data_IF_684765202893
#
_entry.id   IF_684765202893
#
_cell.length_a   1.000
_cell.length_b   1.000
_cell.length_c   1.000
_cell.angle_alpha   90.00
_cell.angle_beta   90.00
_cell.angle_gamma   90.00
#
_symmetry.space_group_name_H-M   'P 1'
#
loop_
_entity.id
_entity.type
_entity.pdbx_description
1 polymer ?
#
# COMPACT_ATOMS: atom_id res chain seq x y z
N UNK A 1 9.91 -14.15 6.44
CA UNK A 1 10.82 -14.63 6.34
C UNK A 1 10.70 -16.45 7.03
N UNK A 2 11.30 -17.30 5.91
CA UNK A 2 10.99 -18.88 6.58
C UNK A 2 12.10 -19.46 6.84
N UNK A 3 12.20 -19.78 8.31
CA UNK A 3 13.18 -20.17 9.37
C UNK A 3 13.77 -21.99 8.91
N UNK A 4 12.67 -22.69 8.20
CA UNK A 4 13.20 -23.68 7.22
C UNK A 4 13.84 -23.85 5.93
N UNK A 5 13.67 -22.63 5.56
CA UNK A 5 14.40 -22.35 4.05
C UNK A 5 15.13 -21.27 4.22
N UNK A 6 15.24 -20.30 5.64
CA UNK A 6 16.64 -19.56 5.97
C UNK A 6 16.60 -18.45 4.63
N UNK A 7 15.18 -18.25 4.30
CA UNK A 7 15.10 -16.82 3.28
C UNK A 7 14.20 -16.14 3.56
N UNK A 8 13.95 -15.03 3.08
CA UNK A 8 12.96 -13.81 3.13
C UNK A 8 12.35 -14.28 1.85
N UNK A 9 11.35 -13.58 1.31
CA UNK A 9 10.12 -13.67 0.58
C UNK A 9 9.16 -12.60 0.25
N UNK A 10 8.70 -11.63 -0.61
CA UNK A 10 7.89 -11.25 -0.76
C UNK A 10 7.12 -11.45 -1.42
N UNK A 11 5.59 -11.02 -0.85
CA UNK A 11 4.17 -11.54 -1.75
C UNK A 11 3.31 -10.39 -1.99
N UNK A 12 3.64 -10.55 -2.80
CA UNK A 12 2.92 -9.35 -3.88
C UNK A 12 1.20 -9.07 -3.54
N UNK A 13 0.86 -8.28 -2.90
CA UNK A 13 -0.39 -8.03 -2.39
C UNK A 13 -1.44 -6.85 -3.01
N UNK A 14 -0.79 -6.59 -4.05
CA UNK A 14 -1.25 -5.27 -4.81
C UNK A 14 -2.49 -5.87 -6.00
N UNK A 15 -2.89 -5.39 -5.76
CA UNK A 15 -3.87 -5.55 -7.28
C UNK A 15 -4.14 -4.85 -8.43
N UNK A 16 -4.12 -5.44 -9.48
CA UNK A 16 -4.15 -4.46 -10.76
C UNK A 16 -5.44 -3.93 -11.00
N UNK A 17 -4.89 -2.91 -11.83
CA UNK A 17 -6.03 -1.87 -12.74
C UNK A 17 -6.81 -2.53 -13.35
N UNK A 18 -8.46 -2.77 -14.00
CA UNK A 18 -9.27 -2.55 -14.70
C UNK A 18 -8.72 -3.17 -16.06
N UNK A 19 -8.66 -4.24 -16.65
CA UNK A 19 -8.50 -4.29 -18.55
C UNK A 19 -9.07 -3.09 -19.31
N UNK A 20 -10.17 -2.46 -19.17
CA UNK A 20 -10.64 -1.40 -19.34
C UNK A 20 -10.14 0.23 -19.23
N UNK A 21 -9.59 0.13 -17.84
CA UNK A 21 -9.12 1.54 -17.59
C UNK A 21 -7.48 1.41 -17.91
N UNK A 22 -7.66 2.67 -19.22
CA UNK A 22 -6.60 3.14 -19.80
C UNK A 22 -6.31 4.31 -20.23
N UNK A 23 -5.51 5.04 -19.86
CA UNK A 23 -5.24 6.28 -20.33
C UNK A 23 -6.39 6.99 -21.66
N UNK A 24 -6.32 5.96 -22.81
CA UNK A 24 -7.05 6.93 -23.70
C UNK A 24 -8.67 6.59 -22.87
N UNK A 25 -9.33 5.80 -22.38
CA UNK A 25 -10.37 6.20 -21.29
C UNK A 25 -10.43 6.86 -20.52
N UNK A 26 -9.62 7.59 -20.07
CA UNK A 26 -9.00 8.97 -19.66
C UNK A 26 -9.35 9.89 -20.41
N UNK A 27 -8.85 10.18 -21.71
CA UNK A 27 -8.86 11.12 -22.35
C UNK A 27 -10.52 11.04 -23.10
N UNK A 28 -10.97 10.33 -23.15
CA UNK A 28 -12.26 9.98 -23.98
C UNK A 28 -13.47 10.48 -23.22
N UNK A 29 -13.35 10.41 -21.66
CA UNK A 29 -13.88 10.96 -20.57
C UNK A 29 -13.80 12.00 -20.09
N UNK A 30 -12.46 12.63 -20.09
CA UNK A 30 -12.38 14.11 -19.97
C UNK A 30 -11.66 13.54 -18.92
N UNK A 31 -10.97 13.01 -18.37
CA UNK A 31 -10.49 12.66 -16.59
C UNK A 31 -9.15 13.26 -17.16
N UNK A 32 -8.62 14.36 -15.99
CA UNK A 32 -7.37 14.54 -16.53
C UNK A 32 -6.55 14.24 -15.49
N UNK A 33 -7.11 14.00 -14.16
CA UNK A 33 -6.54 12.82 -13.01
C UNK A 33 -7.46 12.43 -12.83
N UNK A 34 -6.86 10.96 -12.18
CA UNK A 34 -7.96 10.17 -11.75
C UNK A 34 -8.22 10.07 -10.32
N UNK A 35 -9.69 10.50 -9.80
CA UNK A 35 -10.00 10.37 -8.64
C UNK A 35 -9.68 9.69 -8.00
N UNK A 36 -9.32 10.79 -6.66
CA UNK A 36 -8.76 10.00 -5.23
C UNK A 36 -9.93 8.68 -4.74
N UNK A 37 -11.47 9.17 -4.95
CA UNK A 37 -12.48 7.93 -4.31
C UNK A 37 -13.58 7.25 -5.24
N UNK A 38 -14.52 7.01 -4.86
CA UNK A 38 -15.64 6.43 -5.98
C UNK A 38 -14.83 5.02 -6.33
N UNK A 39 -16.06 4.77 -7.19
CA UNK A 39 -15.29 2.84 -8.03
C UNK A 39 -14.37 3.31 -9.17
N UNK A 40 -13.90 4.22 -9.70
CA UNK A 40 -13.17 4.56 -10.56
C UNK A 40 -11.74 4.55 -10.12
N UNK A 41 -11.23 4.80 -9.59
CA UNK A 41 -9.65 4.04 -8.99
C UNK A 41 -9.48 2.66 -8.55
N UNK A 42 -10.30 2.35 -8.64
CA UNK A 42 -10.73 0.42 -8.05
C UNK A 42 -9.78 -0.45 -8.57
N UNK A 43 -9.10 -1.11 -7.93
CA UNK A 43 -8.20 -2.34 -8.26
C UNK A 43 -8.92 -3.32 -8.19
N UNK A 44 -8.02 -4.48 -8.49
CA UNK A 44 -8.63 -6.05 -7.74
C UNK A 44 -8.19 -6.16 -6.28
N UNK A 45 -9.55 -6.53 -5.67
CA UNK A 45 -9.00 -6.52 -3.94
C UNK A 45 -8.59 -7.64 -3.76
N UNK A 46 -6.84 -7.22 -3.76
CA UNK A 46 -6.05 -8.26 -3.61
C UNK A 46 -5.63 -9.21 -1.84
N UNK A 47 -6.36 -8.31 -1.31
CA UNK A 47 -6.11 -9.27 0.38
C UNK A 47 -6.25 -10.77 0.20
N UNK A 48 -7.63 -10.95 -0.05
CA UNK A 48 -7.79 -12.51 0.18
C UNK A 48 -7.30 -13.40 -0.66
N UNK A 49 -6.67 -13.18 -1.72
CA UNK A 49 -5.47 -14.05 -2.71
C UNK A 49 -3.84 -14.05 -2.13
N UNK A 50 -3.83 -12.39 -1.64
CA UNK A 50 -2.30 -12.99 -0.72
C UNK A 50 -2.35 -13.40 0.16
N UNK A 51 -2.99 -13.72 1.47
CA UNK A 51 -3.46 -14.19 2.22
C UNK A 51 -4.12 -15.78 1.90
N UNK A 52 -4.33 -16.48 1.21
CA UNK A 52 -4.50 -17.59 0.66
C UNK A 52 -2.89 -18.10 0.27
N UNK A 53 -2.18 -16.98 -0.28
CA UNK A 53 -0.98 -17.33 -0.61
C UNK A 53 0.09 -17.82 0.29
N UNK A 54 0.28 -16.89 0.72
CA UNK A 54 0.92 -16.82 2.23
C UNK A 54 0.98 -18.17 2.77
N UNK A 55 -0.31 -18.46 3.21
CA UNK A 55 -1.13 -20.08 4.02
C UNK A 55 -1.02 -20.74 3.21
N UNK A 56 -1.10 -21.38 2.12
CA UNK A 56 -0.56 -22.55 1.34
C UNK A 56 0.85 -22.51 1.46
N UNK A 57 1.74 -21.49 0.88
CA UNK A 57 3.05 -21.99 0.92
C UNK A 57 3.57 -21.46 2.34
N UNK A 58 3.08 -21.09 3.29
CA UNK A 58 4.15 -20.96 4.59
C UNK A 58 3.15 -21.63 5.59
N UNK A 59 2.09 -21.12 5.93
CA UNK A 59 1.24 -21.90 6.70
C UNK A 59 0.97 -23.28 7.24
N UNK A 60 0.08 -23.46 8.45
CA UNK A 60 -0.45 -24.56 8.44
C UNK A 60 -1.89 -24.92 9.09
N UNK A 61 -2.45 -23.65 9.26
CA UNK A 61 -3.59 -23.42 9.74
C UNK A 61 -4.66 -23.59 8.34
N UNK A 62 -5.94 -23.86 8.91
CA UNK A 62 -7.04 -23.51 7.37
C UNK A 62 -7.61 -22.23 7.43
N UNK A 63 -8.16 -21.64 6.42
CA UNK A 63 -8.73 -20.46 5.96
C UNK A 63 -9.26 -20.13 7.14
N UNK A 64 -10.74 -21.07 7.54
CA UNK A 64 -11.73 -21.23 8.74
C UNK A 64 -10.98 -20.23 9.87
N UNK A 65 -9.78 -21.32 10.13
CA UNK A 65 -9.16 -20.70 11.80
C UNK A 65 -8.70 -19.67 12.29
N UNK A 66 -8.21 -19.39 10.55
CA UNK A 66 -7.73 -17.67 11.07
C UNK A 66 -8.63 -16.84 10.62
N UNK A 67 -9.83 -16.69 9.76
CA UNK A 67 -10.78 -16.06 9.89
C UNK A 67 -11.73 -15.98 11.03
N UNK A 68 -12.14 -17.29 11.91
CA UNK A 68 -12.81 -16.73 12.92
C UNK A 68 -13.36 -15.79 14.02
N UNK A 69 -11.86 -15.54 14.62
CA UNK A 69 -11.56 -14.12 15.37
C UNK A 69 -12.50 -12.81 14.85
N UNK A 70 -12.20 -12.63 13.44
CA UNK A 70 -12.65 -11.86 12.59
C UNK A 70 -13.93 -11.73 12.17
N UNK A 71 -14.67 -13.15 12.27
CA UNK A 71 -16.01 -13.82 11.89
C UNK A 71 -17.15 -13.55 13.37
N UNK A 72 -15.97 -13.69 14.45
CA UNK A 72 -16.94 -13.43 16.08
C UNK A 72 -16.72 -11.85 16.21
N UNK A 73 -15.75 -11.05 15.91
CA UNK A 73 -15.78 -9.60 15.86
C UNK A 73 -17.04 -9.04 15.21
N UNK A 74 -17.13 -8.94 13.92
CA UNK A 74 -18.28 -8.70 12.69
C UNK A 74 -19.48 -9.23 13.39
N UNK A 75 -19.29 -10.43 13.70
CA UNK A 75 -21.21 -11.20 14.34
C UNK A 75 -21.60 -10.47 15.11
N UNK A 76 -20.56 -10.93 16.68
CA UNK A 76 -20.97 -10.34 17.57
C UNK A 76 -20.76 -8.64 18.00
N UNK A 77 -19.88 -8.31 17.68
CA UNK A 77 -19.62 -7.21 17.76
C UNK A 77 -18.19 -6.47 18.31
N UNK A 78 -17.93 -5.32 18.71
CA UNK A 78 -16.99 -4.44 19.48
C UNK A 78 -17.21 -3.49 19.55
N UNK A 79 -16.85 -2.70 21.08
CA UNK A 79 -17.17 -1.37 21.44
C UNK A 79 -16.42 -0.60 20.70
N UNK A 80 -17.69 0.27 20.38
CA UNK A 80 -17.09 1.63 19.37
C UNK A 80 -16.06 2.18 19.90
N UNK A 81 -14.72 2.87 19.03
CA UNK A 81 -13.85 3.60 20.14
C UNK A 81 -13.45 4.50 19.36
N UNK A 82 -12.84 5.48 20.23
CA UNK A 82 -13.17 7.30 19.90
C UNK A 82 -12.79 7.48 18.84
N UNK A 83 -11.03 6.94 17.82
CA UNK A 83 -10.67 7.30 16.98
C UNK A 83 -11.28 6.97 15.78
N UNK A 84 -12.15 5.59 15.58
CA UNK A 84 -13.24 5.46 14.83
C UNK A 84 -14.45 6.27 14.68
N UNK A 85 -15.12 6.59 15.65
CA UNK A 85 -15.82 7.50 15.79
C UNK A 85 -15.88 9.28 15.11
N UNK A 86 -14.73 9.33 15.95
CA UNK A 86 -14.79 11.13 15.41
C UNK A 86 -14.51 10.79 13.89
N UNK A 87 -13.84 9.74 13.13
CA UNK A 87 -13.92 9.80 12.07
C UNK A 87 -14.84 9.31 11.18
N UNK A 88 -15.94 8.86 11.87
CA UNK A 88 -16.84 9.14 11.38
C UNK A 88 -17.95 10.20 11.12
N UNK A 89 -17.72 10.73 12.42
CA UNK A 89 -18.40 12.04 12.06
C UNK A 89 -17.71 13.56 11.27
N UNK A 90 -16.91 12.83 10.89
CA UNK A 90 -15.48 13.91 9.92
C UNK A 90 -16.33 13.77 8.81
N UNK A 91 -16.66 12.56 8.46
CA UNK A 91 -17.36 12.21 6.73
C UNK A 91 -18.83 11.80 7.00
N UNK A 92 -19.67 12.75 7.84
CA UNK A 92 -20.85 11.91 8.32
C UNK A 92 -21.78 12.16 7.14
N UNK A 93 -21.54 13.44 6.20
CA UNK A 93 -22.41 13.74 5.38
C UNK A 93 -22.13 12.89 4.07
N UNK A 94 -20.84 12.62 3.81
CA UNK A 94 -20.41 11.96 2.37
C UNK A 94 -21.70 10.70 3.18
N UNK A 95 -21.42 9.86 3.96
CA UNK A 95 -21.52 8.54 4.27
C UNK A 95 -22.89 8.64 4.12
N UNK A 96 -24.02 9.59 4.70
CA UNK A 96 -25.29 9.70 4.65
C UNK A 96 -25.74 9.96 2.87
N UNK A 97 -25.38 10.99 2.87
CA UNK A 97 -25.72 11.55 0.92
C UNK A 97 -25.47 10.96 -0.24
N UNK A 98 -23.53 10.51 -0.16
CA UNK A 98 -22.83 10.28 -1.38
C UNK A 98 -22.81 8.42 -1.31
N UNK A 99 -22.43 7.75 0.18
CA UNK A 99 -22.40 6.78 0.04
C UNK A 99 -23.16 6.27 1.12
N UNK A 100 -24.61 5.91 0.77
CA UNK A 100 -25.84 5.81 2.15
C UNK A 100 -25.57 3.87 2.27
N UNK A 101 -25.07 3.01 1.25
CA UNK A 101 -24.63 1.70 2.07
C UNK A 101 -23.79 1.52 3.27
N UNK A 102 -22.82 3.04 2.85
CA UNK A 102 -21.40 3.22 4.53
C UNK A 102 -22.35 3.22 5.54
N UNK A 103 -23.75 4.94 4.97
CA UNK A 103 -24.27 5.29 6.13
C UNK A 103 -24.98 4.32 6.70
N UNK A 104 -25.84 3.08 5.96
CA UNK A 104 -26.34 2.22 6.69
C UNK A 104 -25.67 1.07 7.62
N UNK A 105 -24.40 0.98 7.51
CA UNK A 105 -24.10 -0.33 8.43
C UNK A 105 -23.33 1.21 9.69
N UNK A 106 -22.44 2.10 9.37
CA UNK A 106 -21.91 2.81 9.98
C UNK A 106 -22.27 3.91 11.37
N UNK A 107 -23.82 4.21 10.46
CA UNK A 107 -24.39 5.41 10.94
C UNK A 107 -26.19 5.02 10.66
N UNK A 108 -26.27 3.76 11.34
CA UNK A 108 -27.50 3.49 10.87
C UNK A 108 -28.72 4.39 11.67
N UNK A 109 -28.33 5.37 12.37
CA UNK A 109 -29.68 5.86 13.04
C UNK A 109 -29.12 7.18 12.43
N UNK A 110 -27.97 7.51 11.36
CA UNK A 110 -28.21 8.80 10.79
C UNK A 110 -26.73 9.63 11.78
N UNK A 111 -26.28 8.91 12.34
CA UNK A 111 -25.12 9.16 13.31
C UNK A 111 -24.48 8.12 13.77
N UNK A 112 -23.37 8.16 13.62
CA UNK A 112 -22.38 6.87 14.05
C UNK A 112 -22.80 6.83 15.85
N UNK A 113 -22.43 5.53 15.81
CA UNK A 113 -22.61 4.37 17.47
C UNK A 113 -21.95 5.49 18.70
N UNK A 114 -22.02 5.62 19.44
CA UNK A 114 -21.40 6.42 20.92
C UNK A 114 -20.54 5.35 21.25
N UNK A 115 -19.07 6.13 22.35
CA UNK A 115 -18.07 5.27 22.33
C UNK A 115 -18.64 4.59 23.49
N UNK A 116 -18.14 2.96 23.49
CA UNK A 116 -18.28 1.90 24.36
C UNK A 116 -19.71 1.16 23.72
N UNK A 117 -20.60 1.81 22.60
CA UNK A 117 -21.66 0.75 22.34
C UNK A 117 -21.15 -0.27 21.38
N UNK A 118 -21.84 -1.14 21.04
CA UNK A 118 -21.37 -2.25 20.22
C UNK A 118 -21.94 -2.17 19.18
N UNK A 119 -21.07 -2.00 17.96
CA UNK A 119 -20.82 -2.04 16.95
C UNK A 119 -20.37 -3.06 16.01
N UNK A 120 -21.04 -3.79 15.34
CA UNK A 120 -21.37 -4.99 14.26
C UNK A 120 -21.89 -4.78 13.05
N UNK A 121 -20.99 -5.87 11.99
CA UNK A 121 -21.32 -5.69 10.43
C UNK A 121 -21.61 -6.85 10.17
N UNK A 122 -22.46 -7.44 10.57
CA UNK A 122 -23.64 -9.05 10.07
C UNK A 122 -23.01 -9.34 8.47
N UNK A 123 -23.05 -8.49 7.55
CA UNK A 123 -22.76 -8.44 6.18
C UNK A 123 -21.20 -9.11 6.00
N UNK A 124 -20.48 -8.29 7.06
CA UNK A 124 -19.06 -8.78 6.92
C UNK A 124 -18.54 -10.01 7.35
N UNK A 125 -19.25 -10.43 8.19
CA UNK A 125 -19.52 -11.28 8.91
C UNK A 125 -19.75 -12.76 8.02
N UNK A 126 -20.92 -12.54 7.09
CA UNK A 126 -21.10 -13.54 6.41
C UNK A 126 -20.86 -13.31 5.23
N UNK A 127 -19.61 -12.25 4.49
CA UNK A 127 -19.06 -12.43 3.83
C UNK A 127 -17.63 -13.25 3.49
N UNK A 128 -16.95 -13.04 4.80
CA UNK A 128 -15.99 -14.33 5.70
C UNK A 128 -16.60 -15.82 6.00
N UNK A 129 -17.74 -15.81 6.17
CA UNK A 129 -18.43 -17.12 6.18
C UNK A 129 -18.69 -18.00 5.25
N UNK A 130 -18.96 -17.27 3.71
CA UNK A 130 -19.25 -17.58 2.69
C UNK A 130 -17.35 -18.51 2.47
N UNK A 131 -16.69 -17.67 2.24
CA UNK A 131 -15.36 -18.37 2.51
C UNK A 131 -15.15 -19.70 2.90
N UNK A 132 -15.31 -19.37 4.18
CA UNK A 132 -15.01 -20.84 5.24
C UNK A 132 -16.43 -21.99 4.77
N UNK A 133 -17.04 -22.03 4.40
CA UNK A 133 -18.12 -22.58 3.71
C UNK A 133 -17.59 -23.54 2.22
N UNK A 134 -16.93 -22.39 1.57
CA UNK A 134 -16.32 -23.31 0.62
C UNK A 134 -15.30 -24.07 0.47
N UNK A 135 -14.13 -23.84 2.14
CA UNK A 135 -13.19 -24.27 2.24
C UNK A 135 -13.91 -25.44 3.12
N UNK A 136 -15.00 -25.77 3.70
CA UNK A 136 -15.37 -26.54 4.44
C UNK A 136 -15.86 -27.75 2.68
N UNK A 137 -16.67 -27.12 2.04
CA UNK A 137 -17.11 -28.11 1.21
C UNK A 137 -15.91 -29.30 0.06
N UNK A 138 -14.70 -28.16 0.53
CA UNK A 138 -13.59 -28.83 -0.07
C UNK A 138 -12.34 -29.42 0.51
N UNK A 139 -12.56 -29.36 1.83
CA UNK A 139 -12.04 -30.27 3.18
C UNK A 139 -11.91 -31.39 2.81
N UNK A 140 -12.59 -32.90 1.86
CA UNK A 140 -12.20 -34.06 1.50
C UNK A 140 -10.86 -33.96 0.81
N UNK A 141 -10.57 -32.97 -0.34
CA UNK A 141 -9.14 -33.16 -1.15
C UNK A 141 -8.20 -32.42 -0.52
N UNK A 142 -8.33 -32.15 0.86
CA UNK A 142 -7.12 -32.05 1.42
C UNK A 142 -6.94 -29.90 1.86
N UNK A 143 -6.38 -29.76 2.99
CA UNK A 143 -6.06 -28.37 3.39
C UNK A 143 -5.83 -27.41 2.44
N UNK A 144 -4.85 -27.83 1.25
CA UNK A 144 -4.28 -26.59 0.22
C UNK A 144 -5.73 -26.66 -0.39
N UNK A 145 -6.26 -27.73 -1.16
CA UNK A 145 -7.43 -27.70 -1.90
C UNK A 145 -9.04 -26.83 -1.34
N UNK A 146 -8.96 -26.91 0.15
CA UNK A 146 -10.02 -26.48 1.02
C UNK A 146 -9.65 -24.52 1.19
N UNK A 147 -8.27 -23.94 0.86
CA UNK A 147 -7.43 -22.89 1.01
C UNK A 147 -8.31 -22.16 -0.63
N UNK A 148 -8.20 -23.54 -1.41
CA UNK A 148 -7.87 -22.74 -2.91
C UNK A 148 -9.49 -23.02 -2.88
N UNK A 149 -10.72 -23.18 -2.75
CA UNK A 149 -11.96 -23.21 -2.73
C UNK A 149 -12.55 -22.29 -2.18
N UNK A 150 -11.99 -21.05 -0.97
CA UNK A 150 -12.26 -20.07 0.03
C UNK A 150 -11.66 -19.04 -0.96
N UNK A 151 -10.42 -18.93 -1.47
CA UNK A 151 -9.90 -18.22 -2.46
C UNK A 151 -10.82 -17.99 -4.17
N UNK A 152 -11.51 -18.88 -4.48
CA UNK A 152 -12.54 -19.00 -5.49
C UNK A 152 -13.81 -18.78 -5.23
N UNK A 153 -14.14 -18.75 -4.28
CA UNK A 153 -15.33 -18.33 -3.77
C UNK A 153 -15.78 -16.47 -3.79
N UNK A 154 -13.97 -16.15 -3.83
CA UNK A 154 -13.95 -14.68 -3.75
C UNK A 154 -13.86 -14.23 -5.31
N UNK A 155 -12.69 -14.87 -5.68
CA UNK A 155 -11.99 -14.64 -6.95
C UNK A 155 -13.34 -14.81 -8.20
N UNK A 156 -14.14 -16.36 -8.13
CA UNK A 156 -14.41 -16.80 -9.44
C UNK A 156 -16.35 -17.55 -8.42
N UNK A 157 -16.60 -16.32 -7.83
CA UNK A 157 -17.92 -16.95 -7.58
C UNK A 157 -18.62 -15.59 -6.82
N UNK A 158 -19.90 -16.13 -5.90
CA UNK A 158 -20.67 -14.98 -5.00
C UNK A 158 -19.86 -13.54 -5.13
N UNK A 159 -19.14 -13.06 -4.33
CA UNK A 159 -18.59 -12.20 -3.41
C UNK A 159 -18.11 -11.43 -4.77
N UNK A 160 -17.54 -12.09 -5.85
CA UNK A 160 -16.74 -11.14 -6.90
C UNK A 160 -18.28 -10.81 -8.02
N UNK A 161 -19.09 -11.29 -8.11
CA UNK A 161 -20.37 -11.28 -8.96
C UNK A 161 -21.19 -10.21 -7.96
N UNK A 162 -20.98 -10.27 -7.16
CA UNK A 162 -22.18 -9.84 -6.08
C UNK A 162 -21.50 -7.79 -5.93
N UNK A 163 -19.66 -8.19 -5.94
CA UNK A 163 -19.31 -6.90 -6.32
C UNK A 163 -19.45 -5.86 -7.72
N UNK A 164 -19.10 -6.77 -8.79
CA UNK A 164 -19.30 -6.53 -10.15
C UNK A 164 -20.45 -5.62 -10.80
N UNK A 165 -21.63 -6.51 -9.93
CA UNK A 165 -23.25 -6.01 -10.07
C UNK A 165 -23.31 -4.90 -9.11
N UNK A 166 -22.70 -4.64 -8.12
CA UNK A 166 -23.26 -3.69 -7.43
C UNK A 166 -22.29 -2.27 -8.22
N UNK A 167 -21.24 -2.21 -8.63
CA UNK A 167 -20.58 -1.11 -8.57
C UNK A 167 -20.61 -0.86 -10.36
N UNK A 168 -21.36 -1.77 -11.20
CA UNK A 168 -21.78 -1.29 -12.36
C UNK A 168 -23.58 -0.59 -12.35
N UNK A 169 -24.58 -1.07 -11.28
CA UNK A 169 -25.77 -0.59 -10.98
C UNK A 169 -26.03 0.77 -9.95
N UNK A 170 -24.68 0.90 -9.09
CA UNK A 170 -24.98 2.43 -8.18
C UNK A 170 -23.53 2.80 -8.80
N UNK A 171 -24.12 3.53 -9.81
CA UNK A 171 -22.78 4.67 -10.27
C UNK A 171 -23.03 5.64 -9.13
N UNK A 172 -21.64 6.32 -8.78
CA UNK A 172 -21.63 7.74 -7.46
C UNK A 172 -20.55 8.20 -8.15
N UNK A 173 -21.15 9.67 -7.58
CA UNK A 173 -19.90 10.95 -7.99
C UNK A 173 -19.15 10.28 -6.87
N UNK A 174 -17.87 11.06 -7.73
CA UNK A 174 -16.41 10.67 -6.79
C UNK A 174 -15.52 12.17 -6.79
N UNK A 175 -14.78 12.31 -6.41
CA UNK A 175 -13.85 13.41 -6.72
C UNK A 175 -13.47 14.68 -7.50
N UNK A 176 -13.84 13.76 -8.97
CA UNK A 176 -13.88 14.71 -9.84
C UNK A 176 -15.10 15.46 -10.41
N UNK A 177 -15.79 15.27 -9.27
CA UNK A 177 -17.64 15.81 -9.35
C UNK A 177 -18.74 15.37 -10.50
N UNK A 178 -17.77 14.13 -10.81
CA UNK A 178 -18.74 13.62 -12.03
C UNK A 178 -19.21 12.12 -11.26
N UNK A 179 -20.31 11.65 -12.14
CA UNK A 179 -20.99 9.96 -11.29
C UNK A 179 -20.45 9.36 -12.59
N UNK A 180 -19.75 7.92 -11.81
CA UNK A 180 -18.89 6.90 -12.60
C UNK A 180 -19.10 5.77 -11.97
N UNK A 181 -19.35 4.78 -12.94
CA UNK A 181 -19.52 3.34 -12.24
C UNK A 181 -18.08 2.81 -12.15
N UNK A 182 -18.13 1.38 -11.84
CA UNK A 182 -17.08 0.59 -11.32
C UNK A 182 -16.65 -0.03 -12.95
N UNK A 183 -15.12 -0.31 -13.27
CA UNK A 183 -14.83 -0.85 -14.28
C UNK A 183 -14.29 -2.01 -14.39
N UNK A 184 -14.48 -2.40 -12.91
CA UNK A 184 -13.67 -4.12 -12.58
C UNK A 184 -15.23 -4.70 -13.59
N UNK A 185 -14.39 -6.30 -14.21
CA UNK A 185 -14.96 -6.98 -14.44
C UNK A 185 -14.50 -7.95 -14.42
N UNK A 186 -15.54 -9.56 -14.56
CA UNK A 186 -15.27 -10.75 -14.38
C UNK A 186 -13.23 -11.48 -14.92
N UNK A 187 -13.14 -11.04 -15.47
CA UNK A 187 -11.80 -11.52 -15.98
C UNK A 187 -10.49 -10.99 -15.45
N UNK A 188 -10.82 -9.66 -14.51
CA UNK A 188 -9.64 -9.29 -13.76
C UNK A 188 -9.76 -10.11 -12.45
N UNK A 189 -10.88 -9.99 -11.97
CA UNK A 189 -10.65 -10.92 -10.91
C UNK A 189 -10.58 -12.50 -11.08
N UNK A 190 -11.13 -13.17 -12.22
CA UNK A 190 -10.53 -14.67 -12.22
C UNK A 190 -8.70 -14.68 -13.03
N UNK A 191 -7.90 -13.60 -13.53
CA UNK A 191 -7.40 -13.83 -14.04
C UNK A 191 -5.99 -13.26 -12.73
N UNK A 192 -6.16 -12.55 -11.75
CA UNK A 192 -5.17 -11.80 -10.52
C UNK A 192 -5.08 -13.09 -9.62
N UNK A 193 -3.81 -13.36 -9.50
CA UNK A 193 -3.17 -13.79 -8.38
C UNK A 193 -2.12 -13.26 -7.76
N UNK A 194 -2.22 -13.52 -6.38
CA UNK A 194 -0.61 -13.03 -5.96
C UNK A 194 0.83 -13.69 -6.18
N UNK A 195 1.67 -12.85 -6.49
CA UNK A 195 2.81 -13.47 -6.87
C UNK A 195 3.95 -13.85 -5.46
N UNK A 196 4.94 -14.64 -5.40
CA UNK A 196 5.74 -14.47 -4.30
C UNK A 196 6.77 -14.15 -5.28
N UNK A 197 7.81 -13.49 -4.72
CA UNK A 197 9.10 -12.28 -5.52
C UNK A 197 10.18 -12.65 -4.76
N UNK A 198 11.19 -12.52 -5.02
CA UNK A 198 12.30 -12.46 -4.00
C UNK A 198 12.60 -10.67 -3.81
N UNK A 199 12.57 -10.18 -2.26
CA UNK A 199 12.63 -9.38 -2.17
C UNK A 199 14.18 -8.34 -2.97
N UNK A 200 13.64 -7.48 -2.63
CA UNK A 200 15.11 -6.21 -2.84
C UNK A 200 15.67 -5.91 -1.65
N UNK A 201 17.02 -5.90 -1.76
CA UNK A 201 17.67 -6.57 -0.50
C UNK A 201 19.16 -5.41 -0.38
N UNK A 202 19.61 -4.83 0.76
CA UNK A 202 20.97 -3.87 0.95
C UNK A 202 21.35 -4.62 2.00
N UNK A 203 22.62 -4.95 1.87
CA UNK A 203 23.59 -5.09 3.11
C UNK A 203 23.53 -4.03 4.15
N UNK A 204 23.63 -3.75 5.27
CA UNK A 204 24.16 -2.64 5.75
C UNK A 204 24.50 -3.03 7.28
N UNK A 205 26.09 -2.95 7.70
CA UNK A 205 27.32 -3.56 9.06
C UNK A 205 27.06 -4.94 8.63
N UNK A 206 26.47 -5.71 9.32
CA UNK A 206 26.16 -6.98 10.01
C UNK A 206 24.86 -7.72 9.94
N UNK A 207 23.66 -6.20 8.92
CA UNK A 207 22.36 -6.80 8.50
C UNK A 207 22.48 -6.56 7.39
N UNK A 208 21.27 -7.70 6.86
CA UNK A 208 20.67 -7.55 5.37
C UNK A 208 19.25 -6.96 5.38
N UNK A 209 18.70 -5.96 4.96
CA UNK A 209 17.52 -5.23 4.73
C UNK A 209 16.63 -5.63 3.69
N UNK A 210 15.34 -5.96 4.05
CA UNK A 210 14.62 -6.69 2.90
C UNK A 210 13.27 -5.91 2.82
N UNK A 211 13.03 -5.66 1.66
CA UNK A 211 11.96 -4.37 0.91
C UNK A 211 11.41 -4.99 0.15
N UNK A 212 9.81 -4.94 -0.25
CA UNK A 212 9.11 -5.65 -1.45
C UNK A 212 9.65 -4.33 -2.74
N UNK A 213 9.33 -5.04 -3.93
CA UNK A 213 10.23 -4.40 -5.08
C UNK A 213 9.24 -3.14 -5.75
N UNK A 214 9.50 -2.57 -7.01
CA UNK A 214 9.05 -1.09 -7.01
C UNK A 214 7.60 -0.84 -7.60
N UNK A 215 6.65 -1.83 -7.23
CA UNK A 215 5.06 -1.93 -6.95
C UNK A 215 4.78 -1.43 -6.10
N UNK A 216 6.16 -1.34 -4.90
CA UNK A 216 6.03 -0.17 -3.55
C UNK A 216 7.16 1.06 -3.71
N UNK A 217 7.20 1.71 -2.83
CA UNK A 217 8.07 2.19 -2.17
C UNK A 217 8.85 1.75 -1.73
N UNK A 218 9.11 0.71 -1.18
CA UNK A 218 10.28 0.15 -0.21
C UNK A 218 11.47 0.21 -0.72
N UNK A 219 12.03 0.37 -1.96
CA UNK A 219 13.36 0.58 -2.42
C UNK A 219 13.62 1.74 -1.97
N UNK A 220 13.60 2.59 -1.82
CA UNK A 220 13.16 4.14 -1.30
C UNK A 220 14.14 4.38 0.18
N UNK A 221 13.55 3.24 0.89
CA UNK A 221 14.48 3.08 2.26
C UNK A 221 15.65 2.73 2.13
N UNK A 222 16.08 1.73 1.08
CA UNK A 222 17.31 0.97 0.86
C UNK A 222 18.52 2.09 0.40
N UNK A 223 17.98 2.65 -0.86
CA UNK A 223 18.56 4.11 -1.33
C UNK A 223 18.84 4.96 0.15
N UNK A 224 18.38 5.71 0.37
CA UNK A 224 18.07 6.45 1.29
C UNK A 224 19.35 5.81 2.56
N UNK A 225 19.24 4.70 2.92
CA UNK A 225 20.30 3.57 3.90
C UNK A 225 21.88 3.66 3.20
N UNK A 226 21.32 3.41 1.88
CA UNK A 226 22.73 3.31 1.08
C UNK A 226 23.76 4.91 0.66
N UNK A 227 23.16 5.65 0.75
CA UNK A 227 23.83 7.19 0.28
C UNK A 227 24.11 7.64 2.27
N UNK A 228 23.33 7.40 3.21
CA UNK A 228 23.44 7.30 4.49
C UNK A 228 25.18 6.85 4.82
N UNK A 229 25.40 5.69 4.48
CA UNK A 229 26.45 4.97 4.82
C UNK A 229 27.41 5.88 4.42
N UNK A 230 27.59 6.87 3.61
CA UNK A 230 28.93 7.41 2.93
C UNK A 230 28.85 8.30 4.25
N UNK A 231 28.22 8.78 5.55
CA UNK A 231 28.67 9.48 6.06
C UNK A 231 28.67 9.02 7.50
N UNK A 232 29.86 9.80 8.49
CA UNK A 232 29.63 9.29 10.12
C UNK A 232 28.43 9.93 10.83
N UNK A 233 27.53 9.15 10.49
CA UNK A 233 25.85 9.32 11.51
C UNK A 233 26.50 9.90 13.04
N UNK A 234 26.93 9.38 13.70
CA UNK A 234 27.13 9.59 15.31
C UNK A 234 27.75 10.81 15.53
N UNK A 235 29.10 11.23 14.29
CA UNK A 235 29.51 12.33 14.52
C UNK A 235 28.56 13.55 14.39
N UNK A 236 27.76 13.79 13.20
CA UNK A 236 26.98 14.56 12.93
C UNK A 236 26.35 14.59 14.13
N UNK A 237 25.81 13.57 15.04
CA UNK A 237 25.36 14.29 16.50
C UNK A 237 23.45 13.72 16.25
N UNK A 238 23.16 13.03 17.05
CA UNK A 238 21.71 12.83 16.86
C UNK A 238 20.70 14.26 16.70
N UNK A 239 19.58 13.71 16.01
CA UNK A 239 19.18 14.73 15.75
C UNK A 239 19.38 16.27 15.44
N UNK A 240 20.16 16.58 15.11
CA UNK A 240 20.87 18.14 14.86
C UNK A 240 20.56 18.65 13.93
N UNK A 241 21.32 19.77 13.05
CA UNK A 241 20.59 20.04 11.95
C UNK A 241 21.70 20.03 10.88
N UNK A 242 22.99 19.06 11.09
CA UNK A 242 23.75 18.62 10.10
C UNK A 242 23.14 17.30 9.84
N UNK A 243 22.40 16.13 10.85
CA UNK A 243 22.14 15.25 10.51
C UNK A 243 20.97 14.95 9.69
N UNK A 244 19.83 16.10 10.32
CA UNK A 244 18.91 16.51 9.79
C UNK A 244 18.44 16.69 8.42
N UNK A 245 19.74 17.14 8.00
CA UNK A 245 19.87 18.00 6.37
C UNK A 245 20.50 16.81 5.64
N UNK A 246 20.99 15.89 6.28
CA UNK A 246 21.85 14.90 5.32
C UNK A 246 20.83 14.03 5.02
N UNK A 247 19.86 13.88 6.38
CA UNK A 247 19.23 12.58 6.27
C UNK A 247 18.05 12.98 5.08
N UNK A 248 17.30 14.57 5.13
CA UNK A 248 16.31 14.66 4.26
C UNK A 248 16.92 15.01 2.50
N UNK A 249 18.30 15.08 2.76
CA UNK A 249 19.01 15.66 1.39
C UNK A 249 18.79 13.75 0.67
N UNK A 250 19.24 13.04 1.28
CA UNK A 250 19.12 11.62 0.78
C UNK A 250 18.20 11.41 0.45
N UNK A 251 16.72 11.44 1.49
CA UNK A 251 15.24 11.24 1.13
C UNK A 251 14.72 11.99 -0.03
N UNK A 252 15.15 13.17 -0.63
CA UNK A 252 15.03 13.49 -2.03
C UNK A 252 15.84 13.29 -3.16
N UNK A 253 16.84 12.84 -2.85
CA UNK A 253 17.30 11.87 -4.48
C UNK A 253 16.71 10.41 -4.29
N UNK A 254 16.36 9.90 -3.35
CA UNK A 254 15.98 8.78 -3.26
C UNK A 254 14.74 8.67 -3.78
N UNK A 255 13.94 9.69 -3.38
CA UNK A 255 12.32 9.82 -3.99
C UNK A 255 12.79 10.50 -5.64
N UNK A 256 13.43 10.79 -6.01
CA UNK A 256 13.85 11.61 -7.10
C UNK A 256 13.72 10.31 -8.22
N UNK A 257 14.34 9.14 -7.60
CA UNK A 257 14.97 7.66 -8.26
C UNK A 257 13.19 7.37 -8.35
N UNK A 258 12.99 7.17 -7.20
CA UNK A 258 11.29 6.48 -6.76
C UNK A 258 10.40 7.18 -8.17
N UNK A 259 10.35 8.80 -8.38
CA UNK A 259 9.64 9.13 -9.64
C UNK A 259 10.13 8.70 -11.09
N UNK A 260 11.20 8.95 -11.38
CA UNK A 260 12.07 8.62 -12.95
C UNK A 260 11.94 7.33 -12.74
N UNK A 261 11.75 6.12 -12.00
CA UNK A 261 12.37 4.92 -12.42
C UNK A 261 11.29 3.25 -11.27
N UNK A 262 10.62 3.54 -10.63
CA UNK A 262 10.16 3.10 -10.03
C UNK A 262 7.89 2.96 -10.65
N UNK A 263 7.57 1.31 -10.53
CA UNK A 263 6.73 1.42 -11.66
C UNK A 263 6.71 -0.42 -11.06
N UNK A 264 5.14 -1.07 -11.94
CA UNK A 264 5.02 -2.86 -11.76
C UNK A 264 6.31 -3.32 -12.49
N UNK A 265 7.15 -4.34 -12.17
CA UNK A 265 8.37 -4.34 -12.30
C UNK A 265 8.38 -5.76 -13.97
N UNK A 266 6.62 -5.88 -13.75
CA UNK A 266 6.24 -6.56 -15.07
C UNK A 266 5.83 -5.43 -16.31
N UNK A 267 6.21 -4.76 -16.20
CA UNK A 267 5.84 -3.14 -16.88
C UNK A 267 7.28 -2.58 -17.06
N UNK A 268 7.96 -2.53 -16.37
CA UNK A 268 9.01 -1.28 -16.30
C UNK A 268 9.98 -1.97 -15.38
N UNK A 269 10.86 -2.48 -16.09
CA UNK A 269 12.31 -3.13 -15.13
C UNK A 269 13.23 -2.02 -14.76
N UNK A 270 13.97 -2.45 -13.25
CA UNK A 270 14.42 -1.20 -12.70
C UNK A 270 16.35 -2.05 -12.16
N UNK A 271 17.03 -0.97 -12.94
CA UNK A 271 18.48 -1.85 -12.99
C UNK A 271 19.04 -1.31 -11.51
N UNK A 272 18.20 -2.30 -10.14
CA UNK A 272 18.90 -2.39 -8.58
C UNK A 272 20.07 -2.64 -8.78
N UNK A 273 20.90 -3.26 -9.58
CA UNK A 273 22.53 -3.59 -9.54
C UNK A 273 23.35 -2.04 -9.51
N UNK A 274 22.59 -1.36 -10.26
CA UNK A 274 22.58 0.07 -10.39
C UNK A 274 22.71 1.37 -9.10
N UNK A 275 21.54 1.00 -9.26
CA UNK A 275 20.58 2.03 -8.16
C UNK A 275 21.44 1.77 -6.79
N UNK A 276 21.57 0.51 -6.28
CA UNK A 276 22.39 0.40 -4.98
C UNK A 276 23.46 -0.33 -4.87
N UNK A 277 23.92 0.28 -6.19
CA UNK A 277 25.74 0.12 -6.37
C UNK A 277 25.88 1.17 -5.23
N UNK A 278 27.71 0.70 -4.52
CA UNK A 278 28.32 1.98 -3.91
C UNK A 278 28.72 2.71 -4.89
N UNK A 279 28.87 2.72 -5.68
CA UNK A 279 29.14 3.72 -6.95
C UNK A 279 28.31 4.82 -7.19
N UNK A 280 27.19 4.37 -7.16
CA UNK A 280 25.85 5.22 -7.04
C UNK A 280 25.36 5.94 -6.13
N UNK A 281 25.54 5.35 -4.83
CA UNK A 281 25.66 5.95 -3.50
C UNK A 281 26.60 6.91 -3.08
N UNK A 282 28.05 6.77 -3.32
CA UNK A 282 28.60 7.93 -3.28
C UNK A 282 28.43 9.26 -4.30
N UNK A 283 27.85 8.72 -5.48
CA UNK A 283 27.37 9.80 -6.56
C UNK A 283 26.44 10.82 -5.78
N UNK A 284 25.61 9.82 -5.46
CA UNK A 284 24.73 10.46 -4.72
C UNK A 284 25.19 11.34 -3.60
N UNK A 285 25.68 10.75 -2.35
CA UNK A 285 26.53 11.20 -1.25
C UNK A 285 27.21 12.54 -1.45
N UNK A 286 27.73 12.87 -2.79
CA UNK A 286 28.67 13.78 -3.55
C UNK A 286 27.71 14.88 -3.51
N UNK A 287 26.22 14.83 -3.92
CA UNK A 287 25.06 15.95 -4.53
C UNK A 287 24.64 16.70 -3.17
N UNK A 288 25.00 16.09 -1.70
CA UNK A 288 24.65 16.76 -0.78
C UNK A 288 25.61 17.77 -0.01
N UNK A 289 24.96 18.92 -0.38
CA UNK A 289 26.14 20.35 -0.25
C UNK A 289 25.60 20.65 1.00
N UNK A 290 26.19 21.63 1.45
CA UNK A 290 25.87 22.54 2.89
C UNK A 290 24.00 23.38 2.26
N UNK A 291 23.99 23.40 1.66
CA UNK A 291 22.68 24.28 1.39
C UNK A 291 21.73 23.50 0.79
N UNK A 292 20.39 23.21 1.62
CA UNK A 292 19.26 22.31 0.73
C UNK A 292 18.56 22.37 -0.73
N UNK A 293 19.22 21.62 -1.71
CA UNK A 293 18.31 21.72 -2.70
C UNK A 293 16.85 22.01 -3.08
N UNK A 294 16.03 22.68 -4.09
CA UNK A 294 14.41 22.13 -4.53
C UNK A 294 14.87 21.46 -5.65
N UNK A 295 15.82 20.85 -6.17
CA UNK A 295 15.87 20.17 -7.47
C UNK A 295 15.37 18.63 -7.25
N UNK A 296 14.34 18.25 -8.32
CA UNK A 296 14.10 16.78 -8.28
C UNK A 296 15.87 16.84 -9.19
N UNK A 297 16.31 15.59 -8.17
CA UNK A 297 18.02 15.21 -8.71
C UNK A 297 17.77 13.65 -8.97
N UNK A 298 17.07 13.43 -10.32
CA UNK A 298 17.43 11.69 -10.36
C UNK A 298 18.83 11.44 -10.60
N UNK A 299 19.13 9.73 -10.42
CA UNK A 299 20.66 9.57 -11.14
C UNK A 299 20.62 8.90 -12.10
N UNK A 300 21.52 8.68 -12.62
CA UNK A 300 21.89 8.16 -14.04
C UNK A 300 21.83 6.75 -13.98
N UNK A 301 20.95 5.81 -14.56
CA UNK A 301 20.39 4.21 -14.86
C UNK A 301 20.48 4.57 -16.63
N UNK A 302 21.50 3.86 -16.86
CA UNK A 302 21.87 3.24 -18.06
C UNK A 302 22.18 4.29 -18.70
N UNK A 303 22.77 5.39 -18.56
CA UNK A 303 23.18 6.77 -19.19
C UNK A 303 22.45 7.73 -19.47
N UNK A 304 21.08 7.50 -19.08
CA UNK A 304 20.09 8.33 -19.27
C UNK A 304 19.19 8.84 -17.89
N UNK A 305 18.96 9.97 -17.91
CA UNK A 305 17.59 10.20 -16.93
C UNK A 305 16.57 10.68 -17.59
N UNK A 306 14.77 10.26 -17.27
CA UNK A 306 13.61 9.91 -18.00
C UNK A 306 13.84 11.83 -18.43
N UNK A 307 13.29 12.73 -19.51
CA UNK A 307 13.29 13.83 -19.53
C UNK A 307 11.95 14.70 -18.73
N UNK A 308 11.16 13.28 -18.11
CA UNK A 308 9.70 13.94 -17.31
C UNK A 308 10.15 14.28 -16.46
N UNK A 309 11.45 13.60 -15.53
CA UNK A 309 12.07 13.59 -14.42
C UNK A 309 12.98 14.45 -13.85
N UNK A 310 13.43 15.82 -14.89
CA UNK A 310 14.32 17.05 -15.05
C UNK A 310 13.31 17.88 -15.22
N UNK A 311 12.24 17.88 -14.86
CA UNK A 311 11.76 19.45 -14.55
C UNK A 311 12.16 19.99 -12.93
N UNK A 312 12.58 21.71 -13.34
CA UNK A 312 12.90 22.63 -12.24
C UNK A 312 11.59 22.71 -11.54
N UNK A 313 11.80 22.45 -10.83
CA UNK A 313 10.69 23.02 -9.77
C UNK A 313 10.56 24.42 -9.63
N UNK A 314 9.50 25.13 -10.50
CA UNK A 314 9.56 26.52 -10.79
C UNK A 314 8.88 27.01 -11.61
N UNK A 315 8.43 26.17 -13.13
CA UNK A 315 7.87 26.94 -14.08
C UNK A 315 6.93 26.37 -14.38
N UNK A 316 6.95 25.01 -14.24
CA UNK A 316 6.02 23.24 -14.57
C UNK A 316 5.31 23.07 -13.03
N UNK A 317 6.07 23.31 -11.50
CA UNK A 317 4.84 23.22 -10.77
C UNK A 317 4.31 24.25 -9.55
N UNK A 318 4.47 25.11 -10.55
CA UNK A 318 3.46 26.07 -10.41
C UNK A 318 2.31 25.58 -10.80
N UNK A 319 1.87 25.17 -11.83
CA UNK A 319 0.63 24.21 -12.11
C UNK A 319 0.27 23.05 -11.40
N UNK A 320 1.46 21.99 -11.59
CA UNK A 320 1.06 21.01 -10.58
C UNK A 320 1.00 21.32 -9.12
N UNK A 321 1.69 22.41 -8.41
CA UNK A 321 1.47 22.66 -7.10
C UNK A 321 0.09 23.85 -6.91
N UNK A 322 -0.39 24.36 -7.94
CA UNK A 322 -1.33 24.80 -8.00
C UNK A 322 -2.47 23.71 -8.40
N UNK A 323 -2.71 22.54 -9.11
CA UNK A 323 -3.50 21.85 -9.62
C UNK A 323 -3.18 21.04 -8.19
N UNK A 324 -2.00 20.41 -7.70
CA UNK A 324 -1.71 19.45 -6.68
C UNK A 324 -2.54 20.75 -5.41
N UNK A 325 -2.26 21.89 -5.58
CA UNK A 325 -3.08 22.37 -4.11
C UNK A 325 -4.56 23.12 -4.36
N UNK A 326 -4.85 23.18 -5.44
CA UNK A 326 -6.39 23.17 -6.43
C UNK A 326 -7.30 21.52 -6.28
N UNK A 327 -6.62 20.58 -6.79
CA UNK A 327 -6.88 19.11 -6.43
C UNK A 327 -6.89 18.76 -5.39
N UNK A 328 -5.96 19.09 -4.12
CA UNK A 328 -6.29 18.77 -2.89
C UNK A 328 -7.07 19.67 -2.03
N UNK A 329 -7.68 20.71 -2.38
CA UNK A 329 -8.20 21.82 -2.13
C UNK A 329 -9.74 21.19 -2.68
N UNK A 330 -9.87 21.05 -3.37
CA UNK A 330 -11.34 20.57 -4.34
C UNK A 330 -11.32 18.91 -3.83
N UNK A 331 -10.45 18.69 -3.59
CA UNK A 331 -10.60 16.62 -3.38
C UNK A 331 -10.74 16.35 -2.29
N UNK A 332 -10.15 17.33 -0.81
CA UNK A 332 -10.10 17.19 0.34
C UNK A 332 -9.21 16.05 0.55
N UNK A 333 -8.09 16.07 -0.59
CA UNK A 333 -7.11 15.59 -0.13
C UNK A 333 -5.99 16.42 1.17
N UNK A 334 -6.18 17.49 1.35
CA UNK A 334 -5.94 17.95 2.64
C UNK A 334 -6.26 17.41 4.15
N UNK A 335 -6.53 16.33 3.51
CA UNK A 335 -7.41 15.24 4.69
C UNK A 335 -6.56 13.78 4.37
N UNK A 336 -5.75 13.70 3.11
CA UNK A 336 -5.20 12.43 2.78
C UNK A 336 -4.24 11.79 3.92
N UNK A 337 -3.48 12.74 4.98
CA UNK A 337 -2.81 11.77 6.09
C UNK A 337 -3.67 11.30 7.18
N UNK A 338 -5.21 11.43 7.03
CA UNK A 338 -5.86 10.35 7.73
C UNK A 338 -6.20 9.22 7.55
N UNK A 339 -4.58 8.41 7.28
CA UNK A 339 -4.24 7.00 6.38
C UNK A 339 -5.20 5.94 6.71
N UNK A 340 -5.79 4.91 6.03
CA UNK A 340 -6.43 3.98 6.51
C UNK A 340 -5.69 2.55 6.74
N UNK A 341 -4.20 2.76 6.35
CA UNK A 341 -3.40 1.51 6.64
C UNK A 341 -3.24 1.17 8.21
N UNK A 342 -3.11 -0.11 8.21
CA UNK A 342 -2.49 -0.52 9.10
C UNK A 342 -1.43 -1.28 8.71
N UNK A 343 -0.47 -1.76 10.37
CA UNK A 343 0.44 -2.67 9.99
C UNK A 343 0.90 -3.75 10.63
N UNK A 344 1.35 -4.89 10.82
CA UNK A 344 1.62 -5.42 11.51
C UNK A 344 2.77 -6.39 11.33
N UNK A 345 3.35 -6.99 12.34
CA UNK A 345 4.51 -8.22 12.42
C UNK A 345 4.35 -9.06 13.47
N UNK A 346 5.08 -10.01 13.10
CA UNK A 346 4.63 -11.36 13.88
C UNK A 346 6.23 -12.14 13.73
N UNK A 347 6.66 -12.93 15.01
CA UNK A 347 7.59 -14.02 15.27
C UNK A 347 7.06 -15.09 15.52
N UNK A 348 7.34 -16.44 15.22
CA UNK A 348 6.93 -17.21 15.78
C UNK A 348 8.42 -17.71 16.87
N UNK A 349 8.34 -19.05 17.32
CA UNK A 349 9.27 -19.92 18.32
C UNK A 349 10.25 -20.38 17.34
N UNK A 350 9.95 -20.84 16.45
CA UNK A 350 10.73 -21.45 15.62
C UNK A 350 11.49 -20.41 14.47
N UNK A 351 10.95 -18.83 14.62
CA UNK A 351 11.83 -17.75 14.34
C UNK A 351 11.24 -17.71 12.55
N UNK A 352 10.52 -17.89 12.10
CA UNK A 352 9.35 -17.68 11.38
C UNK A 352 9.51 -15.77 11.41
N UNK A 353 9.32 -15.71 10.67
CA UNK A 353 9.02 -13.54 10.55
C UNK A 353 8.23 -13.24 9.77
N UNK A 354 7.17 -12.56 9.86
CA UNK A 354 6.20 -11.65 8.78
C UNK A 354 5.86 -10.21 9.34
N UNK A 355 6.36 -9.46 8.12
CA UNK A 355 5.78 -8.07 8.02
C UNK A 355 4.78 -8.12 6.95
N UNK A 356 3.83 -7.16 7.45
CA UNK A 356 2.80 -7.01 6.48
C UNK A 356 1.94 -5.29 6.92
N UNK A 357 1.69 -4.87 5.46
CA UNK A 357 1.27 -2.95 5.47
C UNK A 357 -0.09 -3.58 4.43
N UNK A 358 -1.45 -4.11 4.51
CA UNK A 358 -2.89 -3.91 4.22
C UNK A 358 -3.31 -2.21 4.49
N UNK A 359 -3.55 -1.73 3.15
CA UNK A 359 -4.05 -0.77 3.35
C UNK A 359 -5.41 -0.68 2.12
N UNK A 360 -5.81 0.55 1.55
CA UNK A 360 -6.53 0.26 0.25
C UNK A 360 -7.58 1.73 0.31
N UNK A 361 -7.61 2.54 1.29
CA UNK A 361 -8.75 3.44 1.09
C UNK A 361 -9.88 2.91 1.40
N UNK A 362 -9.81 2.83 2.58
CA UNK A 362 -10.90 1.99 3.93
C UNK A 362 -12.25 2.83 3.38
N UNK A 363 -12.99 3.25 4.56
CA UNK A 363 -14.61 4.16 4.34
C UNK A 363 -14.77 5.25 3.31
N UNK A 364 -13.52 5.99 3.49
CA UNK A 364 -14.02 7.29 2.81
C UNK A 364 -13.71 7.38 1.46
N UNK A 365 -13.31 5.82 0.95
CA UNK A 365 -12.79 6.01 -0.51
C UNK A 365 -13.84 5.73 -1.72
N UNK A 366 -14.89 4.75 -1.25
CA UNK A 366 -15.92 3.89 -2.23
C UNK A 366 -16.91 3.42 -0.92
N UNK A 367 -18.03 3.48 -1.63
CA UNK A 367 -19.85 2.87 -0.94
C UNK A 367 -18.74 1.45 -0.49
N UNK A 368 -19.80 1.05 0.44
CA UNK A 368 -19.68 -0.07 1.21
C UNK A 368 -20.87 -0.91 -0.15
N UNK A 369 -20.10 -2.60 -0.54
CA UNK A 369 -20.66 -3.16 -1.31
C UNK A 369 -21.77 -4.05 -0.16
N UNK A 370 -23.12 -3.66 -0.77
CA UNK A 370 -24.31 -4.31 0.27
C UNK A 370 -24.31 -5.58 -0.08
N UNK A 371 -24.50 -5.90 1.20
CA UNK A 371 -24.51 -7.74 1.28
C UNK A 371 -23.21 -8.09 1.29
N UNK A 372 -22.23 -7.09 1.21
CA UNK A 372 -20.33 -7.89 1.66
C UNK A 372 -20.11 -7.43 2.85
N UNK A 373 -20.21 -5.95 3.23
CA UNK A 373 -19.68 -5.38 4.39
C UNK A 373 -18.62 -4.68 4.43
N UNK A 374 -17.96 -4.39 3.22
CA UNK A 374 -16.79 -3.52 3.08
C UNK A 374 -16.70 -2.94 2.16
N UNK A 375 -15.67 -1.88 2.07
CA UNK A 375 -15.93 -0.94 0.54
C UNK A 375 -14.57 -1.59 -0.45
N UNK A 376 -14.73 -1.02 -1.50
CA UNK A 376 -13.17 -1.49 -2.45
C UNK A 376 -11.97 -0.30 -2.09
N UNK A 377 -10.65 -1.06 -2.53
CA UNK A 377 -9.79 -0.50 -2.21
C UNK A 377 -9.49 0.66 -3.78
N UNK A 378 -9.10 1.75 -3.77
CA UNK A 378 -9.13 2.72 -4.54
C UNK A 378 -7.39 3.27 -4.96
N UNK A 379 -6.39 2.38 -4.98
CA UNK A 379 -4.86 2.18 -5.31
C UNK A 379 -4.77 3.32 -6.60
N UNK A 380 -5.59 2.52 -7.79
CA UNK A 380 -5.73 3.27 -8.99
C UNK A 380 -5.06 4.12 -9.39
N UNK A 381 -5.80 5.56 -7.82
CA UNK A 381 -5.36 6.81 -7.78
C UNK A 381 -3.83 7.30 -7.80
N UNK A 382 -3.24 6.07 -7.39
CA UNK A 382 -1.87 6.40 -7.55
C UNK A 382 -0.95 6.33 -8.95
N UNK A 383 -1.68 6.15 -9.84
CA UNK A 383 -1.67 5.96 -11.23
C UNK A 383 -1.38 7.17 -11.87
N UNK A 384 -0.37 7.79 -12.97
CA UNK A 384 0.06 8.61 -13.44
C UNK A 384 -0.98 8.68 -14.54
N UNK A 385 -1.76 9.46 -15.35
CA UNK A 385 -2.05 9.29 -16.77
C UNK A 385 -0.97 9.83 -17.59
N UNK A 386 0.40 10.42 -17.76
CA UNK A 386 1.62 10.25 -18.26
C UNK A 386 2.19 9.35 -18.82
N UNK A 387 2.07 8.93 -19.76
CA UNK A 387 2.69 7.16 -20.66
C UNK A 387 4.44 7.42 -20.57
N UNK A 388 4.72 8.16 -20.38
CA UNK A 388 5.97 8.26 -20.15
C UNK A 388 6.73 7.77 -18.80
N UNK A 389 5.45 7.81 -17.88
CA UNK A 389 5.85 7.53 -16.57
C UNK A 389 6.02 6.34 -16.23
N UNK A 390 7.25 5.71 -15.71
CA UNK A 390 7.00 4.20 -15.29
C UNK A 390 5.60 3.37 -13.95
N UNK A 391 5.16 4.42 -13.52
CA UNK A 391 3.77 4.20 -13.11
C UNK A 391 2.69 4.92 -13.46
N UNK A 392 2.76 4.91 -14.97
CA UNK A 392 1.81 4.94 -15.67
C UNK A 392 0.43 4.42 -15.84
N UNK A 393 -0.82 4.68 -15.84
CA UNK A 393 -1.98 3.21 -16.02
C UNK A 393 -1.81 3.15 -16.94
N UNK A 394 -1.65 1.67 -17.04
CA UNK A 394 -2.14 0.98 -17.92
C UNK A 394 -2.80 -0.51 -17.57
N UNK A 395 -3.48 -1.17 -18.45
CA UNK A 395 -4.57 -2.45 -18.11
C UNK A 395 -3.42 -3.36 -17.29
N UNK A 396 -3.99 -3.91 -16.69
CA UNK A 396 -3.50 -4.99 -15.50
C UNK A 396 -2.26 -4.66 -14.88
N UNK A 397 -2.19 -3.08 -14.91
CA UNK A 397 -0.80 -3.16 -14.17
C UNK A 397 -0.78 -3.05 -12.91
N UNK A 398 -0.31 -3.33 -11.48
CA UNK A 398 0.01 -2.97 -10.38
C UNK A 398 0.25 -1.04 -9.98
N UNK A 399 -0.04 -0.82 -9.34
CA UNK A 399 -0.63 1.12 -9.33
C UNK A 399 1.10 0.88 -7.74
N UNK A 400 2.08 1.52 -8.47
CA UNK A 400 3.33 2.04 -7.26
C UNK A 400 2.37 2.48 -5.42
N UNK A 401 2.74 1.61 -4.75
CA UNK A 401 1.90 1.77 -3.41
C UNK A 401 2.97 1.93 -2.40
N UNK A 402 2.54 2.80 -1.67
CA UNK A 402 3.13 3.63 -0.07
C UNK A 402 3.38 2.42 0.59
N UNK A 403 3.12 1.68 0.27
CA UNK A 403 3.05 0.34 1.65
C UNK A 403 4.54 -0.34 1.58
N UNK A 404 5.13 -0.41 2.84
CA UNK A 404 6.60 -0.79 3.22
C UNK A 404 7.13 -1.48 4.40
N UNK A 405 6.50 -2.86 4.37
CA UNK A 405 6.89 -3.69 5.22
C UNK A 405 8.35 -3.78 4.92
N UNK A 406 8.87 -4.00 6.11
CA UNK A 406 10.24 -4.46 6.16
C UNK A 406 10.69 -5.41 6.86
N UNK A 407 11.54 -6.40 7.05
CA UNK A 407 12.18 -7.57 7.56
C UNK A 407 13.81 -7.51 7.42
N UNK A 408 14.29 -7.96 8.71
CA UNK A 408 15.99 -7.56 8.66
C UNK A 408 16.09 -8.84 9.03
N UNK A 409 17.59 -9.21 8.60
CA UNK A 409 18.09 -10.29 9.06
C UNK A 409 19.78 -10.55 9.83
N UNK A 410 19.95 -10.94 10.23
CA UNK A 410 21.38 -10.89 10.76
C UNK A 410 21.95 -12.27 10.45
N UNK A 411 22.90 -12.34 9.79
CA UNK A 411 23.79 -13.73 9.78
C UNK A 411 22.81 -14.51 9.29
N UNK A 412 21.67 -14.29 8.34
CA UNK A 412 20.46 -15.33 8.07
C UNK A 412 19.96 -15.85 8.75
N UNK A 413 19.47 -15.03 9.87
CA UNK A 413 18.55 -15.27 10.93
C UNK A 413 17.58 -13.99 11.14
N UNK A 414 16.47 -14.20 11.51
CA UNK A 414 15.48 -13.09 11.68
C UNK A 414 15.88 -12.09 13.11
N UNK A 415 16.14 -11.25 12.87
CA UNK A 415 16.29 -9.95 13.62
C UNK A 415 15.65 -9.21 13.83
N UNK A 416 14.94 -8.15 12.82
CA UNK A 416 13.69 -7.33 13.39
C UNK A 416 12.33 -7.25 11.82
N UNK A 417 11.22 -7.36 12.08
CA UNK A 417 10.42 -6.31 10.93
C UNK A 417 9.55 -5.89 11.76
N UNK A 418 9.71 -4.37 11.16
CA UNK A 418 8.91 -3.67 11.20
C UNK A 418 7.99 -2.44 10.22
N UNK A 419 7.31 -1.68 10.38
CA UNK A 419 6.53 -0.58 9.29
C UNK A 419 5.70 -0.18 10.17
N UNK A 420 5.08 1.08 9.41
CA UNK A 420 4.05 2.03 9.76
C UNK A 420 3.14 2.14 8.84
N UNK A 421 1.84 2.83 8.67
CA UNK A 421 0.85 3.89 8.15
C UNK A 421 1.49 5.21 8.44
N UNK A 422 1.47 5.49 7.11
CA UNK A 422 1.88 6.79 6.48
C UNK A 422 2.23 7.50 5.35
N UNK A 423 1.68 6.96 4.35
CA UNK A 423 1.82 7.45 2.63
C UNK A 423 3.46 7.76 2.88
N UNK A 424 3.90 8.51 1.97
CA UNK A 424 5.42 9.12 1.03
C UNK A 424 5.72 8.92 2.89
N UNK A 425 5.42 9.22 3.64
CA UNK A 425 6.24 9.19 5.05
C UNK A 425 6.64 8.25 5.73
N UNK A 426 5.93 6.85 5.03
CA UNK A 426 6.31 5.59 6.06
C UNK A 426 8.02 5.34 5.75
N UNK A 427 8.77 5.27 4.74
CA UNK A 427 10.01 5.56 4.53
C UNK A 427 11.02 6.66 5.14
N UNK A 428 10.37 7.26 5.26
CA UNK A 428 11.15 8.13 6.42
C UNK A 428 11.19 8.04 7.57
N UNK A 429 10.13 7.99 8.42
CA UNK A 429 9.86 7.43 9.78
C UNK A 429 10.18 5.91 9.89
N UNK A 430 10.32 4.93 8.93
CA UNK A 430 10.90 3.83 9.53
C UNK A 430 12.27 3.41 9.16
N UNK A 431 12.88 4.47 8.33
CA UNK A 431 14.62 4.85 8.07
C UNK A 431 15.05 5.19 9.45
N UNK A 432 14.16 6.83 9.74
CA UNK A 432 14.80 7.17 11.41
C UNK A 432 14.65 6.16 12.57
N UNK A 433 13.97 5.46 12.24
CA UNK A 433 13.59 4.59 13.62
C UNK A 433 14.62 3.65 13.98
N UNK A 434 14.74 3.12 12.11
CA UNK A 434 15.97 1.94 12.08
C UNK A 434 17.26 2.86 12.30
N UNK A 435 17.74 3.77 12.17
CA UNK A 435 19.31 4.44 12.26
C UNK A 435 19.08 5.03 14.19
N UNK A 436 18.09 5.15 14.50
CA UNK A 436 17.85 5.68 16.03
C UNK A 436 18.25 4.22 16.84
N UNK A 437 18.16 2.99 16.35
CA UNK A 437 17.90 1.79 17.26
C UNK A 437 19.70 1.30 16.31
N UNK A 438 19.83 1.13 15.09
CA UNK A 438 21.08 0.80 14.90
C UNK A 438 22.61 1.72 14.78
N UNK A 439 22.06 3.19 15.06
CA UNK A 439 23.55 3.86 14.51
C UNK A 439 23.47 4.87 16.24
N UNK A 440 22.12 4.76 16.98
CA UNK A 440 22.60 5.79 18.11
C UNK A 440 22.04 5.07 19.57
N UNK A 441 22.19 3.49 19.06
CA UNK A 441 22.27 2.69 20.20
C UNK A 441 21.03 2.54 21.10
N UNK A 442 19.71 3.43 20.55
CA UNK A 442 18.85 3.17 21.40
C UNK A 442 17.88 2.24 21.42
N UNK A 443 16.98 1.58 22.76
CA UNK A 443 16.38 0.71 22.69
C UNK A 443 14.87 0.98 21.80
N UNK A 444 14.24 0.08 21.77
CA UNK A 444 13.30 0.42 20.16
C UNK A 444 11.88 1.15 20.86
N UNK A 445 12.07 1.56 22.27
CA UNK A 445 11.10 2.51 22.58
C UNK A 445 11.40 3.91 22.82
N UNK A 446 12.66 4.28 22.41
CA UNK A 446 13.66 5.21 22.41
C UNK A 446 13.92 5.54 21.12
N UNK A 447 13.38 4.92 20.24
CA UNK A 447 13.76 4.79 19.01
C UNK A 447 12.59 5.35 17.97
N UNK A 448 11.23 5.00 18.79
CA UNK A 448 9.89 5.46 18.44
C UNK A 448 9.32 7.01 18.79
#
# INVERSE_FOLDING_TARGET
>A
YSAQEQKTFAISGMGWSPLSFTTDWCKENAIDLIPGDGYLPACVPAVVGTWATALIRFGTMSFTQILQPAIDLAENGYPMYQRLRDRLYTHLNKYLELYPTTGEIYCPRGTPPEVGEIFKNPDFANTLKTMCNAEASAKHKGRIRGIEAARTAFYDGPISETILHFISDNPVEDASGKVHKGLLQDHDFTGWQAEIEDPISLQYNDLDIHKCSTWTQGPTFLQQLNILKNFNLKDLGHNSAEYLHTWIESAKLAFADREAYYGDPNFDQVNWDVLLSDEYSESCSNLIGVQASLDMRPGLVNQQIPSFALRPVGEDNRLSLDLEASVIKDLGLGHAHTGDTTHLDAMDNAGNMIAATPSGGWLGTSPIIRGLGFPLGTRGQMFYLNPARPNSLAPHKRPRATLTPTLVTKNHKPFMAFGTPGGDAQEQWTLQFFLNHIEFDMSLQEAL
#
